data_IF_024122711540
#
_entry.id   IF_024122711540
#
_cell.length_a   1.000
_cell.length_b   1.000
_cell.length_c   1.000
_cell.angle_alpha   90.00
_cell.angle_beta   90.00
_cell.angle_gamma   90.00
#
_symmetry.space_group_name_H-M   'P 1'
#
loop_
_entity.id
_entity.type
_entity.pdbx_description
1 polymer ?
#
# COMPACT_ATOMS: atom_id res chain seq x y z
N UNK A 1 -7.12 -11.12 13.69
CA UNK A 1 -7.07 -10.90 12.72
C UNK A 1 -5.30 -10.13 12.45
N UNK A 2 -4.61 -9.53 13.38
CA UNK A 2 -3.73 -9.11 13.35
C UNK A 2 -2.62 -10.40 13.00
N UNK A 3 -2.76 -11.04 13.83
CA UNK A 3 -2.05 -12.84 13.64
C UNK A 3 -2.05 -13.14 12.21
N UNK A 4 -3.04 -13.28 10.82
CA UNK A 4 -2.95 -13.55 10.02
C UNK A 4 -2.35 -12.75 9.11
N UNK A 5 -2.04 -11.45 9.29
CA UNK A 5 -1.81 -10.46 8.37
C UNK A 5 -0.13 -10.72 8.26
N UNK A 6 0.23 -10.60 9.86
CA UNK A 6 1.66 -10.68 10.12
C UNK A 6 2.32 -12.06 9.72
N UNK A 7 1.49 -12.93 9.46
CA UNK A 7 1.91 -14.53 9.41
C UNK A 7 1.97 -14.06 7.69
N UNK A 8 1.03 -13.93 6.71
CA UNK A 8 1.06 -13.21 6.05
C UNK A 8 2.30 -12.44 4.81
N UNK A 9 2.53 -11.56 5.88
CA UNK A 9 3.90 -10.69 5.40
C UNK A 9 5.02 -11.14 5.43
N UNK A 10 5.09 -12.10 6.36
CA UNK A 10 6.40 -13.13 6.87
C UNK A 10 6.36 -14.50 5.82
N UNK A 11 5.33 -14.57 5.06
CA UNK A 11 5.54 -15.48 3.94
C UNK A 11 5.83 -14.74 2.54
N UNK A 12 5.63 -13.45 2.59
CA UNK A 12 5.68 -12.52 1.22
C UNK A 12 7.20 -12.42 1.53
N UNK A 13 7.71 -12.25 2.69
CA UNK A 13 9.08 -11.36 2.82
C UNK A 13 9.98 -12.74 2.17
N UNK A 14 10.03 -13.89 2.71
CA UNK A 14 10.40 -14.81 2.45
C UNK A 14 10.55 -15.84 1.25
N UNK A 15 10.32 -15.01 0.23
CA UNK A 15 9.12 -15.22 -1.16
C UNK A 15 10.68 -15.97 -2.04
N UNK A 16 10.41 -16.75 -2.90
CA UNK A 16 11.46 -16.63 -3.69
C UNK A 16 12.47 -15.77 -4.41
N UNK A 17 13.34 -15.81 -4.91
CA UNK A 17 14.08 -14.47 -5.14
C UNK A 17 13.65 -14.23 -6.32
N UNK A 18 13.54 -15.51 -7.13
CA UNK A 18 13.18 -15.32 -8.49
C UNK A 18 11.60 -14.35 -8.39
N UNK A 19 10.58 -14.49 -7.94
CA UNK A 19 9.35 -13.80 -7.85
C UNK A 19 10.29 -12.25 -7.05
N UNK A 20 10.76 -11.94 -6.16
CA UNK A 20 11.28 -10.29 -5.78
C UNK A 20 11.76 -9.77 -6.81
N UNK A 21 12.50 -10.56 -7.57
CA UNK A 21 13.22 -10.27 -8.43
C UNK A 21 12.63 -9.54 -9.75
N UNK A 22 11.46 -10.21 -10.14
CA UNK A 22 10.40 -9.97 -11.30
C UNK A 22 9.22 -8.88 -10.04
N UNK A 23 9.17 -8.78 -8.79
CA UNK A 23 8.26 -7.89 -8.39
C UNK A 23 9.12 -6.44 -8.40
N UNK A 24 10.15 -6.96 -8.29
CA UNK A 24 11.32 -5.27 -8.86
C UNK A 24 11.40 -4.64 -10.11
N UNK A 25 11.57 -5.91 -11.00
CA UNK A 25 11.28 -5.49 -12.19
C UNK A 25 10.13 -5.26 -12.82
N UNK A 26 9.03 -5.32 -12.62
CA UNK A 26 7.51 -4.72 -12.94
C UNK A 26 7.42 -3.60 -11.93
N UNK A 27 8.09 -3.27 -10.79
CA UNK A 27 8.03 -1.91 -10.47
C UNK A 27 8.93 -0.81 -10.78
N UNK A 28 10.02 -1.14 -11.10
CA UNK A 28 10.95 -0.29 -11.75
C UNK A 28 10.57 0.06 -13.03
N UNK A 29 10.12 -0.97 -14.08
CA UNK A 29 10.07 -0.91 -15.53
C UNK A 29 8.61 -0.55 -15.96
N UNK A 30 7.42 -0.87 -15.09
CA UNK A 30 6.19 -0.49 -15.59
C UNK A 30 5.08 0.20 -14.77
N UNK A 31 5.11 -0.53 -13.38
CA UNK A 31 4.35 0.55 -12.40
C UNK A 31 5.03 2.16 -12.21
N UNK A 32 6.46 2.26 -12.05
CA UNK A 32 7.07 3.26 -11.53
C UNK A 32 6.95 4.60 -12.40
N UNK A 33 7.30 4.61 -13.99
CA UNK A 33 7.07 5.27 -14.97
C UNK A 33 5.66 5.71 -15.21
N UNK A 34 4.98 4.87 -15.25
CA UNK A 34 3.56 5.09 -15.57
C UNK A 34 2.90 6.19 -14.01
N UNK A 35 3.42 5.37 -13.24
CA UNK A 35 2.69 6.59 -11.46
C UNK A 35 3.39 7.56 -11.92
N UNK A 36 4.65 7.85 -12.33
CA UNK A 36 5.53 9.35 -12.25
C UNK A 36 4.62 10.28 -13.69
N UNK A 37 4.18 9.48 -14.79
CA UNK A 37 3.57 10.16 -15.50
C UNK A 37 1.93 10.79 -15.10
N UNK A 38 1.24 9.87 -14.36
CA UNK A 38 0.34 10.36 -13.85
C UNK A 38 0.04 11.46 -12.89
N UNK A 39 1.12 11.75 -12.42
CA UNK A 39 1.63 12.61 -10.96
C UNK A 39 2.00 13.92 -11.73
N UNK A 40 2.85 13.71 -12.96
CA UNK A 40 3.44 14.82 -13.50
C UNK A 40 2.31 15.58 -14.43
N UNK A 41 1.17 14.68 -15.11
CA UNK A 41 0.22 15.16 -16.10
C UNK A 41 -1.34 15.57 -14.88
N UNK A 42 -1.54 15.22 -13.60
CA UNK A 42 -1.95 15.95 -12.63
C UNK A 42 -1.81 17.09 -12.77
N UNK A 43 -0.11 17.13 -11.93
CA UNK A 43 0.11 18.65 -11.52
C UNK A 43 0.04 19.74 -13.14
N UNK A 44 0.19 19.16 -13.96
CA UNK A 44 0.18 20.28 -15.07
C UNK A 44 -0.96 20.19 -15.59
N UNK A 45 -2.00 19.66 -15.49
CA UNK A 45 -2.62 20.01 -15.55
C UNK A 45 -3.87 21.27 -14.58
N UNK A 46 -3.20 20.91 -13.18
CA UNK A 46 -3.53 22.00 -12.54
C UNK A 46 -3.22 23.07 -12.46
N UNK A 47 -1.74 23.55 -12.95
CA UNK A 47 -0.78 24.59 -13.54
C UNK A 47 -1.75 25.17 -14.85
N UNK A 48 -2.51 24.31 -15.40
CA UNK A 48 -3.07 25.17 -16.51
C UNK A 48 -4.87 25.12 -16.26
N UNK A 49 -5.51 24.51 -14.90
CA UNK A 49 -6.94 25.19 -14.61
C UNK A 49 -6.86 25.66 -13.19
N UNK A 50 -5.91 25.52 -12.62
CA UNK A 50 -6.60 26.08 -11.10
C UNK A 50 -5.81 27.52 -11.06
N UNK A 51 -6.29 28.07 -11.22
CA UNK A 51 -6.25 29.96 -10.88
C UNK A 51 -5.06 30.29 -12.11
N UNK A 52 -5.07 30.03 -12.84
CA UNK A 52 -4.49 30.73 -13.78
C UNK A 52 -3.80 31.84 -13.67
N UNK A 53 -1.96 32.16 -13.51
CA UNK A 53 -1.66 33.71 -13.53
C UNK A 53 -1.55 34.39 -12.44
N UNK A 54 -2.15 33.70 -10.99
CA UNK A 54 -2.29 33.91 -9.69
C UNK A 54 -1.46 32.68 -9.23
N UNK A 55 -0.61 32.96 -9.25
CA UNK A 55 0.22 31.87 -8.37
C UNK A 55 0.14 31.42 -6.87
N UNK A 56 0.17 32.85 -6.07
CA UNK A 56 -0.57 32.75 -4.52
C UNK A 56 -1.81 31.94 -4.51
N UNK A 57 -2.77 32.24 -5.16
CA UNK A 57 -4.19 32.28 -5.04
C UNK A 57 -4.03 30.69 -5.13
N UNK A 58 -3.43 30.04 -6.62
CA UNK A 58 -3.21 28.95 -6.79
C UNK A 58 -2.68 27.80 -6.10
N UNK A 59 -1.39 28.40 -4.95
CA UNK A 59 -0.68 27.63 -4.27
C UNK A 59 -1.85 27.48 -3.07
N UNK A 60 -2.67 28.56 -2.25
CA UNK A 60 -3.47 28.64 -1.86
C UNK A 60 -4.41 27.80 -1.49
N UNK A 61 -5.47 27.41 -2.75
CA UNK A 61 -6.51 27.00 -3.55
C UNK A 61 -5.76 24.86 -3.47
N UNK A 62 -4.51 24.95 -4.13
CA UNK A 62 -3.91 23.49 -3.81
C UNK A 62 -3.60 23.29 -2.45
N UNK A 63 -2.65 23.97 -1.49
CA UNK A 63 -3.49 23.79 -0.19
C UNK A 63 -4.48 23.08 0.17
N UNK A 64 -5.80 24.36 0.38
CA UNK A 64 -7.25 23.97 0.53
C UNK A 64 -7.03 22.36 -0.19
N UNK A 65 -7.40 22.73 -0.88
CA UNK A 65 -8.01 20.96 -1.44
C UNK A 65 -7.23 20.00 -1.02
N UNK A 66 -5.98 19.97 -1.34
CA UNK A 66 -5.35 18.95 -0.90
C UNK A 66 -5.28 18.56 0.80
N UNK A 67 -5.08 19.59 1.85
CA UNK A 67 -5.63 18.94 2.80
C UNK A 67 -6.92 18.66 3.40
N UNK A 68 -7.73 19.66 3.06
CA UNK A 68 -9.02 19.20 2.80
C UNK A 68 -9.84 18.26 2.50
N UNK A 69 -9.11 17.16 1.79
CA UNK A 69 -9.39 16.12 0.98
C UNK A 69 -8.76 15.09 1.60
N UNK A 70 -7.41 15.30 2.15
CA UNK A 70 -6.44 14.57 2.55
C UNK A 70 -7.50 13.95 4.06
N UNK A 71 -7.73 15.03 4.61
CA UNK A 71 -8.19 14.98 6.17
C UNK A 71 -9.69 13.75 5.67
N UNK A 72 -10.60 14.73 5.00
CA UNK A 72 -11.90 13.66 4.79
C UNK A 72 -11.75 12.33 4.52
N UNK A 73 -10.55 11.70 3.40
CA UNK A 73 -10.67 10.61 3.41
C UNK A 73 -9.52 10.06 4.44
N UNK A 74 -8.75 10.52 5.48
CA UNK A 74 -8.86 9.98 6.64
C UNK A 74 -9.70 9.77 7.74
N UNK A 75 -10.60 10.69 7.37
CA UNK A 75 -11.42 10.53 8.53
C UNK A 75 -12.43 9.56 8.45
N UNK A 76 -13.15 9.47 7.17
CA UNK A 76 -14.37 8.95 6.93
C UNK A 76 -13.92 7.16 6.70
N UNK A 77 -12.65 7.49 6.45
CA UNK A 77 -11.99 6.03 5.77
C UNK A 77 -12.46 4.69 7.00
N UNK A 78 -13.08 4.18 7.99
CA UNK A 78 -13.77 3.32 8.44
C UNK A 78 -14.89 3.49 8.21
N UNK A 79 -15.36 3.91 7.63
CA UNK A 79 -17.50 4.54 6.91
C UNK A 79 -17.06 3.77 6.06
N UNK A 80 -15.87 4.46 4.93
CA UNK A 80 -15.78 3.43 3.48
C UNK A 80 -15.05 2.17 3.98
N UNK A 81 -14.95 1.40 4.88
CA UNK A 81 -14.12 0.64 4.74
C UNK A 81 -15.37 -0.78 5.08
N UNK A 82 -16.11 0.12 6.16
CA UNK A 82 -17.87 -0.68 6.58
C UNK A 82 -18.12 -1.01 5.62
N UNK A 83 -19.02 0.33 4.50
CA UNK A 83 -19.85 0.50 3.69
C UNK A 83 -19.48 -0.77 2.37
N UNK A 84 -18.79 -0.41 2.07
CA UNK A 84 -17.93 -0.55 0.95
C UNK A 84 -16.96 -2.26 0.47
N UNK A 85 -17.74 -3.21 0.87
CA UNK A 85 -17.80 -4.79 0.94
C UNK A 85 -17.77 -5.56 -0.50
N UNK A 86 -16.83 -5.91 -1.32
CA UNK A 86 -17.48 -6.78 -2.24
C UNK A 86 -17.97 -7.85 -2.46
N UNK A 87 -18.19 -8.56 -0.97
CA UNK A 87 -19.46 -9.62 -1.19
C UNK A 87 -20.50 -9.18 -1.01
N UNK A 88 -20.94 -7.67 -1.13
CA UNK A 88 -22.27 -6.94 -0.59
C UNK A 88 -22.30 -6.52 -2.25
N UNK A 89 -21.64 -5.62 -2.91
CA UNK A 89 -21.94 -4.55 -3.60
C UNK A 89 -20.71 -4.64 -5.12
N UNK A 90 -20.45 -5.82 -5.56
CA UNK A 90 -19.25 -6.15 -6.04
C UNK A 90 -19.37 -4.61 -7.32
N UNK A 91 -20.11 -4.49 -8.40
CA UNK A 91 -20.48 -3.71 -9.34
C UNK A 91 -19.97 -2.14 -8.45
N UNK A 92 -20.98 -1.98 -7.70
CA UNK A 92 -20.38 -0.51 -6.60
C UNK A 92 -19.42 -0.33 -5.99
N UNK A 93 -18.71 -1.29 -5.95
CA UNK A 93 -17.56 -1.31 -4.79
C UNK A 93 -16.24 -0.94 -5.86
N UNK A 94 -16.62 -1.72 -7.41
CA UNK A 94 -15.02 -1.15 -8.20
C UNK A 94 -15.46 -0.03 -8.87
N UNK A 95 -16.44 0.45 -9.28
CA UNK A 95 -16.66 1.94 -9.25
C UNK A 95 -16.39 2.62 -7.91
N UNK A 96 -16.95 2.71 -7.57
CA UNK A 96 -16.93 3.81 -6.20
C UNK A 96 -15.13 3.43 -5.69
N UNK A 97 -14.57 2.50 -5.42
CA UNK A 97 -13.31 2.35 -5.12
C UNK A 97 -12.24 3.10 -5.68
N UNK A 98 -12.45 3.10 -7.29
CA UNK A 98 -11.87 3.79 -8.46
C UNK A 98 -11.93 5.33 -8.36
N UNK A 99 -13.51 5.74 -8.10
CA UNK A 99 -13.65 7.22 -7.83
C UNK A 99 -13.05 7.72 -7.04
N UNK A 100 -13.19 6.64 -5.64
CA UNK A 100 -12.75 7.13 -4.41
C UNK A 100 -10.48 7.15 -4.38
N UNK A 101 -9.96 6.42 -5.62
CA UNK A 101 -8.48 6.54 -5.38
C UNK A 101 -8.16 7.82 -6.18
N UNK A 102 -9.26 7.82 -7.27
CA UNK A 102 -8.91 9.31 -8.73
C UNK A 102 -8.86 10.56 -7.70
N UNK A 103 -10.00 10.76 -6.98
CA UNK A 103 -10.39 11.81 -5.95
C UNK A 103 -9.51 11.74 -4.89
N UNK A 104 -8.51 10.81 -3.91
CA UNK A 104 -7.72 10.93 -3.20
C UNK A 104 -6.84 10.84 -3.71
N UNK A 105 -6.19 10.78 -5.21
CA UNK A 105 -5.07 11.05 -5.61
C UNK A 105 -4.74 12.61 -6.26
N UNK A 106 -6.15 12.99 -6.74
CA UNK A 106 -6.69 14.35 -6.81
C UNK A 106 -5.77 15.54 -5.29
N UNK A 107 -6.70 14.94 -4.33
CA UNK A 107 -6.04 15.65 -2.87
C UNK A 107 -4.37 15.55 -2.79
N UNK A 108 -4.23 14.32 -2.78
CA UNK A 108 -2.56 13.64 -2.57
C UNK A 108 -1.43 14.77 -3.34
N UNK A 109 -1.54 15.03 -4.73
CA UNK A 109 -1.26 15.57 -5.83
C UNK A 109 -1.66 17.59 -5.11
N UNK A 110 -2.48 17.75 -5.22
CA UNK A 110 -3.08 19.47 -4.57
C UNK A 110 -1.86 19.43 -3.50
N UNK A 111 -2.14 18.46 -2.45
CA UNK A 111 -1.47 18.88 -1.22
C UNK A 111 0.03 18.73 -0.98
N UNK A 112 0.73 17.80 -1.97
CA UNK A 112 1.84 18.25 -2.92
C UNK A 112 2.58 19.46 -3.23
N UNK A 113 1.35 19.99 -4.47
CA UNK A 113 2.01 21.07 -5.36
C UNK A 113 1.98 22.06 -4.42
N UNK A 114 0.66 22.17 -3.69
CA UNK A 114 0.63 23.19 -2.56
C UNK A 114 2.14 23.82 -1.76
N UNK A 115 2.45 23.00 -0.13
CA UNK A 115 3.61 22.61 0.07
C UNK A 115 4.70 23.05 -0.65
N UNK A 116 5.13 22.42 -1.90
CA UNK A 116 5.82 22.32 -3.05
C UNK A 116 5.90 24.25 -3.43
N UNK A 117 4.96 24.37 -3.86
CA UNK A 117 5.10 25.94 -4.14
C UNK A 117 4.97 27.48 -3.06
N UNK A 118 4.73 26.98 -1.99
CA UNK A 118 4.71 27.67 -0.97
C UNK A 118 6.04 27.91 -0.46
N UNK A 119 6.69 26.95 -0.10
CA UNK A 119 8.18 26.22 0.29
C UNK A 119 8.93 27.35 -0.92
N UNK A 120 8.80 26.92 -1.98
CA UNK A 120 9.49 27.71 -3.12
C UNK A 120 9.07 29.60 -3.26
N UNK A 121 7.58 29.99 -2.77
CA UNK A 121 7.64 31.60 -2.54
C UNK A 121 8.11 32.06 -1.11
N UNK A 122 8.04 30.93 -0.15
CA UNK A 122 8.56 31.59 1.23
C UNK A 122 9.97 31.08 1.86
N UNK A 123 10.85 30.62 0.91
CA UNK A 123 11.97 29.82 1.17
C UNK A 123 12.82 30.34 -0.07
N UNK A 124 12.50 30.65 -1.26
CA UNK A 124 13.19 30.13 -2.49
C UNK A 124 14.09 28.76 -2.60
N UNK A 125 14.53 29.03 -3.26
CA UNK A 125 15.50 27.98 -4.13
C UNK A 125 16.90 27.87 -3.86
N UNK A 126 17.38 28.74 -2.80
CA UNK A 126 19.03 29.16 -2.55
C UNK A 126 19.20 27.68 -2.23
N UNK A 127 20.50 27.08 -2.67
CA UNK A 127 21.10 25.60 -2.22
C UNK A 127 21.29 25.57 -0.71
N UNK A 128 21.21 26.94 0.18
CA UNK A 128 21.57 26.61 1.47
C UNK A 128 20.77 26.50 2.29
N UNK A 129 19.81 27.56 2.13
CA UNK A 129 18.15 27.12 2.76
C UNK A 129 17.64 25.88 2.02
N UNK A 130 17.37 25.58 1.14
CA UNK A 130 17.21 24.09 0.67
C UNK A 130 17.74 23.14 0.99
N UNK A 131 19.05 23.13 1.26
CA UNK A 131 19.72 22.01 2.17
C UNK A 131 19.64 22.18 3.20
N UNK A 132 19.28 23.32 4.40
CA UNK A 132 19.08 23.41 5.79
C UNK A 132 17.41 23.06 5.48
N UNK A 133 16.40 22.80 5.28
CA UNK A 133 15.15 22.45 4.81
C UNK A 133 15.18 20.57 5.13
N UNK A 134 16.03 20.36 4.00
CA UNK A 134 15.76 19.13 3.87
C UNK A 134 16.59 18.53 5.40
N UNK A 135 17.75 18.84 5.80
CA UNK A 135 17.85 18.49 6.89
C UNK A 135 17.11 18.55 8.24
N UNK A 136 16.57 19.67 8.58
CA UNK A 136 15.27 19.87 9.40
C UNK A 136 14.11 18.97 9.55
N UNK A 137 14.26 18.70 7.71
CA UNK A 137 13.07 17.21 7.55
C UNK A 137 13.24 15.86 8.22
N UNK A 138 14.27 16.03 7.10
CA UNK A 138 15.14 14.21 7.79
C UNK A 138 15.02 13.96 9.50
N UNK A 139 15.61 15.16 10.13
CA UNK A 139 15.89 15.33 11.44
C UNK A 139 14.47 14.82 12.18
N UNK A 140 13.40 16.19 11.32
CA UNK A 140 12.39 15.58 12.08
C UNK A 140 10.95 14.51 12.42
N UNK A 141 11.64 13.94 10.51
CA UNK A 141 11.05 12.64 10.48
C UNK A 141 11.60 11.24 11.60
N UNK A 142 12.84 11.25 11.42
CA UNK A 142 14.06 10.58 12.05
C UNK A 142 13.80 10.64 13.59
N UNK A 143 13.49 12.48 14.34
CA UNK A 143 13.08 12.08 15.65
C UNK A 143 11.97 11.39 16.00
N UNK A 144 10.88 11.91 14.69
CA UNK A 144 9.21 11.15 15.27
C UNK A 144 8.71 9.76 14.66
N UNK A 145 9.85 8.90 14.26
CA UNK A 145 10.15 7.40 13.36
C UNK A 145 9.13 7.62 12.42
N UNK A 146 9.30 8.50 11.57
CA UNK A 146 8.27 8.42 10.44
C UNK A 146 9.02 8.67 9.02
N UNK A 147 10.82 8.33 8.95
CA UNK A 147 11.58 8.65 7.84
C UNK A 147 11.02 7.74 6.36
N UNK A 148 10.55 6.59 6.93
CA UNK A 148 9.86 5.73 6.05
C UNK A 148 8.88 6.53 4.71
N UNK A 149 8.09 7.01 5.20
CA UNK A 149 6.88 7.78 4.90
C UNK A 149 7.81 8.67 3.37
N UNK A 150 8.51 9.14 3.15
CA UNK A 150 9.53 9.39 2.04
C UNK A 150 8.91 8.54 0.99
N UNK A 151 9.83 7.19 1.31
CA UNK A 151 9.76 6.16 0.18
C UNK A 151 8.27 6.32 -0.49
N UNK A 152 8.86 6.17 -1.83
CA UNK A 152 7.53 6.03 -3.09
C UNK A 152 7.87 5.08 -4.15
N UNK A 153 7.42 4.68 -5.73
CA UNK A 153 7.73 3.37 -6.53
C UNK A 153 8.95 4.44 -7.00
N UNK A 154 9.83 3.38 -7.14
CA UNK A 154 9.78 2.08 -7.30
C UNK A 154 9.92 1.56 -6.21
N UNK A 155 10.53 2.02 -4.54
CA UNK A 155 10.57 1.39 -3.89
C UNK A 155 9.16 0.74 -3.22
N UNK A 156 8.63 1.23 -3.37
CA UNK A 156 7.05 1.09 -2.31
C UNK A 156 5.99 1.22 -3.71
N UNK A 157 5.06 -0.18 -4.17
CA UNK A 157 3.86 -0.11 -4.69
C UNK A 157 2.49 -0.95 -3.67
N UNK A 158 1.61 -0.17 -4.31
CA UNK A 158 0.47 -0.85 -3.82
C UNK A 158 -0.36 -1.61 -4.82
N UNK A 159 -1.13 -2.76 -4.62
CA UNK A 159 -1.89 -3.46 -4.96
C UNK A 159 -3.07 -2.61 -4.83
N UNK A 160 -4.34 -3.00 -5.42
CA UNK A 160 -5.77 -2.61 -5.66
C UNK A 160 -6.25 -3.70 -4.35
N UNK A 161 -5.77 -4.71 -3.94
CA UNK A 161 -6.45 -5.54 -3.08
C UNK A 161 -7.46 -5.06 -1.70
N UNK A 162 -8.35 -5.60 -2.00
CA UNK A 162 -9.81 -5.00 -0.95
C UNK A 162 -9.42 -5.11 0.00
N UNK A 163 -8.54 -6.24 0.60
CA UNK A 163 -8.04 -5.70 2.07
C UNK A 163 -7.39 -4.65 2.63
N UNK A 164 -7.45 -4.03 3.39
CA UNK A 164 -6.77 -2.65 3.67
C UNK A 164 -7.02 -1.48 2.42
N UNK A 165 -7.54 -1.90 1.50
CA UNK A 165 -8.25 -0.46 0.68
C UNK A 165 -8.71 0.89 0.97
N UNK A 166 -8.90 0.93 2.31
CA UNK A 166 -9.61 2.74 2.60
C UNK A 166 -8.46 2.73 3.53
N UNK A 167 -8.40 2.28 4.05
CA UNK A 167 -7.27 2.49 5.46
C UNK A 167 -6.29 3.19 5.18
N UNK A 168 -6.08 4.45 5.85
CA UNK A 168 -5.15 5.59 5.95
C UNK A 168 -4.67 5.61 7.31
N UNK A 169 -3.37 5.42 7.65
CA UNK A 169 -2.78 4.40 9.03
C UNK A 169 -2.50 5.97 9.49
N UNK A 170 -2.69 6.51 10.72
CA UNK A 170 -2.51 7.87 11.19
C UNK A 170 -1.27 7.24 12.67
N UNK A 171 -0.85 7.75 12.30
CA UNK A 171 1.03 8.29 13.53
C UNK A 171 0.05 7.60 14.89
N UNK A 172 -0.65 7.85 15.67
CA UNK A 172 -0.89 7.48 16.87
C UNK A 172 -2.28 6.26 16.61
N UNK A 173 -2.61 5.88 15.37
CA UNK A 173 -3.38 4.89 15.26
C UNK A 173 -5.05 5.11 16.26
N UNK A 174 -5.17 6.07 16.38
CA UNK A 174 -6.42 6.36 17.68
C UNK A 174 -7.72 5.87 17.11
N UNK A 175 -7.93 6.07 15.83
CA UNK A 175 -9.07 5.74 15.14
C UNK A 175 -9.38 3.84 15.16
N UNK A 176 -8.13 3.22 15.12
CA UNK A 176 -8.41 1.88 15.53
C UNK A 176 -8.52 1.21 17.01
N UNK A 177 -8.21 2.37 17.91
CA UNK A 177 -8.21 1.55 19.25
C UNK A 177 -9.31 2.39 20.11
N UNK A 178 -9.90 3.41 19.89
CA UNK A 178 -10.88 4.33 20.13
C UNK A 178 -12.16 5.12 19.89
N UNK A 179 -11.91 4.32 18.43
CA UNK A 179 -13.48 5.15 17.63
C UNK A 179 -12.81 6.17 17.11
N UNK A 180 -13.88 6.87 15.92
CA UNK A 180 -13.80 7.55 15.08
C UNK A 180 -14.46 8.90 15.44
N UNK A 181 -15.09 9.05 16.93
CA UNK A 181 -15.81 9.65 17.63
C UNK A 181 -14.67 11.10 17.98
N UNK A 182 -13.46 10.63 18.72
CA UNK A 182 -12.74 11.76 19.86
C UNK A 182 -12.67 12.70 18.95
N UNK A 183 -11.84 13.08 20.01
CA UNK A 183 -11.05 15.04 19.06
C UNK A 183 -10.02 14.22 19.10
N UNK A 184 -9.19 13.79 19.95
CA UNK A 184 -8.01 12.94 19.66
C UNK A 184 -7.95 12.00 18.35
N UNK A 185 -9.09 11.85 17.81
CA UNK A 185 -8.42 11.21 16.40
C UNK A 185 -8.79 12.11 14.93
N UNK A 186 -9.28 13.47 15.73
CA UNK A 186 -8.94 14.76 14.96
C UNK A 186 -7.76 15.07 14.65
N UNK A 187 -7.29 14.84 16.14
CA UNK A 187 -5.95 15.29 16.19
C UNK A 187 -5.10 14.75 15.89
N UNK A 188 -4.50 13.48 15.94
CA UNK A 188 -4.29 12.28 15.19
C UNK A 188 -4.02 12.41 13.32
N UNK A 189 -5.17 12.18 12.89
CA UNK A 189 -5.51 12.75 11.58
C UNK A 189 -4.81 14.24 11.04
N UNK A 190 -4.88 15.21 11.99
CA UNK A 190 -4.41 16.56 11.41
C UNK A 190 -2.59 16.48 11.46
N UNK A 191 -2.19 15.70 12.74
CA UNK A 191 -0.83 15.80 12.84
C UNK A 191 -0.20 14.80 11.91
N UNK A 192 -0.54 13.43 11.29
CA UNK A 192 -0.41 12.98 10.37
C UNK A 192 -0.65 13.41 8.95
N UNK A 193 -1.77 14.29 8.74
CA UNK A 193 -1.63 14.66 6.96
C UNK A 193 -0.89 16.05 6.83
N UNK A 194 -1.05 16.40 8.14
CA UNK A 194 -0.41 18.36 8.15
C UNK A 194 1.38 18.58 8.49
N UNK A 195 1.33 17.61 9.53
CA UNK A 195 2.94 17.57 9.69
C UNK A 195 3.61 16.62 9.12
N UNK A 196 3.38 15.43 9.18
CA UNK A 196 4.08 14.65 8.49
C UNK A 196 3.83 14.81 7.08
N UNK A 197 3.35 14.83 6.81
CA UNK A 197 2.85 14.68 5.14
C UNK A 197 3.78 16.64 4.50
N UNK A 198 3.37 17.36 5.05
CA UNK A 198 4.16 18.44 4.82
C UNK A 198 5.25 18.07 5.22
N UNK A 199 6.16 17.16 5.59
CA UNK A 199 7.60 17.47 6.14
C UNK A 199 8.33 16.37 5.23
N UNK A 200 7.24 15.13 4.45
CA UNK A 200 7.58 14.55 4.02
C UNK A 200 7.66 15.25 2.36
N UNK A 201 6.97 16.80 1.53
CA UNK A 201 6.97 17.09 0.76
C UNK A 201 7.89 18.04 0.69
N UNK A 202 8.62 18.45 2.09
CA UNK A 202 9.93 19.19 2.22
C UNK A 202 10.71 18.51 2.06
N UNK A 203 11.40 17.75 2.01
CA UNK A 203 12.62 16.36 1.93
C UNK A 203 12.64 16.43 0.45
N UNK A 204 11.28 15.91 -0.15
CA UNK A 204 11.24 15.51 -1.43
C UNK A 204 11.50 17.07 -1.89
N UNK A 205 11.15 18.00 -2.27
CA UNK A 205 11.16 19.04 -2.55
C UNK A 205 12.26 19.51 -2.79
N UNK A 206 13.33 19.57 -1.39
CA UNK A 206 14.64 19.82 -1.15
C UNK A 206 15.84 19.15 -1.61
N UNK A 207 15.61 17.96 -1.78
CA UNK A 207 16.62 16.90 -2.99
C UNK A 207 16.59 16.92 -4.56
N UNK A 208 14.63 17.01 -4.60
CA UNK A 208 14.80 17.82 -6.35
C UNK A 208 15.66 18.99 -6.24
N UNK A 209 15.16 19.99 -6.02
CA UNK A 209 15.83 21.12 -6.00
C UNK A 209 17.32 21.26 -5.97
N UNK A 210 17.85 20.74 -5.09
CA UNK A 210 19.50 20.59 -4.71
C UNK A 210 20.28 19.61 -6.29
N UNK A 211 19.45 18.84 -6.90
CA UNK A 211 19.30 17.72 -7.95
C UNK A 211 18.82 18.90 -9.39
N UNK A 212 18.46 19.82 -9.54
CA UNK A 212 18.25 20.65 -10.08
C UNK A 212 19.27 21.73 -11.03
N UNK A 213 19.87 22.34 -9.32
CA UNK A 213 20.94 23.38 -9.31
C UNK A 213 22.57 22.55 -10.05
N UNK A 214 22.43 21.01 -9.34
CA UNK A 214 24.14 20.32 -9.08
C UNK A 214 24.18 19.63 -10.54
N UNK A 215 22.92 18.61 -10.62
CA UNK A 215 22.96 17.91 -11.94
C UNK A 215 22.91 18.78 -13.20
N UNK A 216 24.06 18.70 -13.82
CA UNK A 216 23.74 19.20 -15.25
C UNK A 216 22.98 19.99 -15.27
N UNK A 217 22.24 21.32 -14.75
CA UNK A 217 21.46 22.46 -14.91
C UNK A 217 21.42 22.91 -15.92
N UNK A 218 22.21 23.00 -17.48
CA UNK A 218 21.96 23.60 -18.39
C UNK A 218 21.33 22.62 -19.81
N UNK A 219 21.60 21.67 -19.37
CA UNK A 219 20.82 20.37 -20.47
C UNK A 219 20.17 19.36 -19.43
N UNK A 220 18.81 19.92 -20.32
CA UNK A 220 17.46 19.09 -19.79
C UNK A 220 17.02 17.41 -19.89
N UNK A 221 18.09 17.35 -21.30
CA UNK A 221 18.12 15.57 -21.31
C UNK A 221 19.64 15.12 -20.73
N UNK A 222 20.78 15.71 -20.67
CA UNK A 222 21.67 15.23 -20.20
C UNK A 222 21.24 15.07 -18.72
N UNK A 223 20.73 15.89 -17.92
CA UNK A 223 20.34 15.87 -16.59
C UNK A 223 19.12 14.86 -15.95
N UNK A 224 18.45 14.53 -17.30
CA UNK A 224 17.23 13.60 -16.97
C UNK A 224 18.02 12.00 -17.39
N UNK A 225 18.44 12.04 -18.04
CA UNK A 225 19.28 10.51 -18.40
C UNK A 225 20.64 9.94 -17.25
N UNK A 226 21.11 11.54 -16.61
CA UNK A 226 21.95 11.16 -15.44
C UNK A 226 21.00 10.67 -14.29
N UNK A 227 19.95 11.59 -14.09
CA UNK A 227 18.88 10.89 -13.08
C UNK A 227 18.45 9.62 -13.34
N UNK A 228 18.24 9.18 -14.36
CA UNK A 228 17.86 7.90 -14.75
C UNK A 228 18.89 6.59 -14.06
N UNK A 229 19.83 7.12 -14.81
CA UNK A 229 21.14 6.39 -14.48
C UNK A 229 21.28 5.67 -12.70
N UNK A 230 21.39 7.21 -12.38
CA UNK A 230 21.82 7.35 -11.25
C UNK A 230 20.90 6.56 -10.06
N UNK A 231 19.40 6.75 -10.22
CA UNK A 231 18.04 6.46 -10.09
C UNK A 231 18.15 5.28 -9.86
N UNK A 232 18.12 4.42 -10.85
CA UNK A 232 17.77 3.30 -11.40
C UNK A 232 19.07 2.64 -10.72
N UNK A 233 20.35 3.20 -10.70
CA UNK A 233 21.52 2.01 -10.14
C UNK A 233 21.33 2.30 -8.96
N UNK A 234 21.05 3.04 -7.69
CA UNK A 234 20.54 2.35 -6.96
C UNK A 234 19.60 2.06 -6.14
N UNK A 235 18.61 2.02 -6.95
CA UNK A 235 17.49 1.22 -6.46
C UNK A 235 17.43 -0.20 -6.79
N UNK A 236 18.34 -0.80 -7.69
CA UNK A 236 19.16 -1.98 -8.02
C UNK A 236 19.62 -2.49 -6.75
N UNK A 237 20.52 -1.41 -6.65
CA UNK A 237 21.74 -1.94 -4.95
C UNK A 237 21.12 -1.96 -4.05
N UNK A 238 20.15 -1.12 -4.13
CA UNK A 238 19.09 -1.57 -2.59
C UNK A 238 18.31 -2.61 -2.63
N UNK A 239 17.44 -3.20 -3.81
CA UNK A 239 16.97 -4.27 -3.67
C UNK A 239 18.17 -5.42 -3.37
N UNK A 240 19.56 -5.37 -4.11
CA UNK A 240 20.37 -6.34 -4.19
C UNK A 240 21.14 -6.25 -2.62
N UNK A 241 21.13 -5.57 -1.58
CA UNK A 241 21.47 -5.05 -0.46
C UNK A 241 19.98 -5.25 0.78
N UNK A 242 19.49 -5.52 0.14
CA UNK A 242 17.82 -6.39 1.61
C UNK A 242 18.45 -7.31 2.07
N UNK A 243 18.47 -8.81 1.64
CA UNK A 243 19.07 -9.44 2.15
C UNK A 243 19.96 -9.32 3.33
N UNK A 244 20.85 -8.17 2.88
CA UNK A 244 22.18 -8.03 3.49
C UNK A 244 21.81 -7.02 5.16
N UNK A 245 20.92 -6.25 4.44
CA UNK A 245 20.21 -4.82 5.30
C UNK A 245 19.72 -5.92 6.61
N UNK A 246 18.75 -7.19 5.96
CA UNK A 246 17.84 -8.17 6.86
C UNK A 246 18.78 -8.49 8.13
N UNK A 247 19.55 -9.34 7.44
CA UNK A 247 20.75 -9.90 8.58
C UNK A 247 21.51 -8.81 9.69
N UNK A 248 21.59 -7.81 8.68
CA UNK A 248 22.31 -6.65 9.64
C UNK A 248 21.28 -6.55 10.88
N UNK A 249 19.85 -6.03 10.87
CA UNK A 249 18.79 -5.30 11.58
C UNK A 249 18.30 -6.44 12.36
N UNK A 250 18.74 -7.76 12.06
CA UNK A 250 17.96 -8.81 12.79
C UNK A 250 19.62 -8.63 14.14
N UNK A 251 20.47 -8.57 13.90
CA UNK A 251 21.68 -8.33 14.99
C UNK A 251 21.87 -7.20 15.84
N UNK A 252 20.72 -6.34 15.37
CA UNK A 252 20.50 -4.96 16.38
C UNK A 252 19.34 -4.55 16.65
N UNK A 253 19.56 -3.81 18.50
CA UNK A 253 18.14 -3.56 18.37
C UNK A 253 18.38 -2.16 18.93
N UNK A 254 17.11 -1.63 19.16
CA UNK A 254 16.63 -0.46 19.89
C UNK A 254 17.00 0.69 19.23
N UNK A 255 17.67 1.93 19.21
CA UNK A 255 18.18 2.93 18.06
C UNK A 255 18.59 2.52 17.37
N UNK A 256 20.03 2.04 17.46
CA UNK A 256 20.76 1.34 16.50
C UNK A 256 20.28 0.71 15.46
N UNK A 257 18.82 -0.40 15.71
CA UNK A 257 17.87 -0.85 14.62
C UNK A 257 17.27 0.37 14.03
N UNK A 258 17.23 0.97 14.22
CA UNK A 258 16.03 2.63 14.23
C UNK A 258 17.54 3.31 12.71
N UNK A 259 18.64 3.40 13.38
CA UNK A 259 18.77 4.39 12.51
C UNK A 259 19.60 3.38 11.39
N UNK A 260 19.91 2.25 11.40
CA UNK A 260 20.30 0.81 10.02
C UNK A 260 19.18 1.12 9.36
N UNK A 261 17.56 1.22 9.75
CA UNK A 261 16.78 1.22 8.65
C UNK A 261 16.66 2.30 7.89
N UNK A 262 16.78 3.89 8.98
CA UNK A 262 16.66 4.52 8.08
C UNK A 262 17.63 5.05 7.71
N UNK A 263 18.91 4.85 7.58
CA UNK A 263 19.80 4.74 7.04
C UNK A 263 19.57 4.21 5.22
N UNK A 264 18.94 3.10 5.52
CA UNK A 264 18.69 2.51 4.50
C UNK A 264 17.31 2.86 3.66
N UNK A 265 16.66 3.64 4.52
CA UNK A 265 15.61 4.11 3.60
C UNK A 265 15.92 5.45 3.18
N UNK A 266 16.48 6.04 3.60
CA UNK A 266 17.21 7.64 2.71
C UNK A 266 18.07 7.26 1.53
N UNK A 267 19.09 6.14 1.51
CA UNK A 267 19.71 5.35 0.83
C UNK A 267 18.43 4.91 -0.56
N UNK A 268 17.65 4.42 -0.48
CA UNK A 268 16.66 3.53 -1.11
C UNK A 268 15.87 4.99 -2.03
N UNK A 269 15.33 6.36 -0.58
CA UNK A 269 14.85 7.09 -1.56
C UNK A 269 15.57 8.24 -2.49
N UNK A 270 16.69 8.38 -2.08
CA UNK A 270 17.80 9.27 -3.05
C UNK A 270 17.55 8.59 -4.66
N UNK A 271 17.30 7.01 -4.54
CA UNK A 271 17.28 6.10 -6.26
C UNK A 271 16.01 6.71 -6.26
N UNK A 272 15.38 6.45 -5.60
CA UNK A 272 13.51 7.03 -6.03
C UNK A 272 13.32 8.43 -6.78
N UNK A 273 14.14 9.34 -5.80
CA UNK A 273 13.80 10.71 -6.24
C UNK A 273 13.86 10.86 -7.52
N UNK A 274 15.12 10.36 -7.69
CA UNK A 274 16.22 10.62 -9.45
C UNK A 274 15.50 10.02 -10.81
N UNK A 275 14.87 8.45 -9.92
CA UNK A 275 13.86 7.94 -11.08
C UNK A 275 12.80 8.92 -11.13
N UNK A 276 12.30 9.78 -10.40
CA UNK A 276 11.33 10.90 -10.50
C UNK A 276 11.46 11.70 -11.26
N UNK A 277 12.78 12.38 -11.05
CA UNK A 277 13.23 13.42 -11.61
C UNK A 277 13.16 13.14 -13.46
N UNK A 278 13.77 12.13 -13.65
CA UNK A 278 14.52 11.74 -15.04
C UNK A 278 13.23 11.59 -15.63
N UNK A 279 12.32 10.72 -15.02
CA UNK A 279 11.40 10.62 -16.01
C UNK A 279 10.01 11.50 -16.00
N UNK A 280 10.01 12.40 -15.16
CA UNK A 280 9.55 13.40 -15.62
C UNK A 280 10.02 14.49 -16.05
N UNK A 281 11.18 15.00 -16.02
CA UNK A 281 12.08 15.38 -17.42
C UNK A 281 12.02 15.26 -18.65
N UNK A 282 12.32 13.69 -18.84
CA UNK A 282 12.08 12.93 -20.16
C UNK A 282 10.66 13.28 -20.61
N UNK A 283 9.88 13.36 -20.06
CA UNK A 283 8.27 13.42 -20.39
C UNK A 283 7.67 14.98 -20.81
N UNK A 284 8.25 15.99 -19.96
CA UNK A 284 8.32 17.71 -20.07
C UNK A 284 9.10 17.53 -21.25
N UNK A 285 10.16 16.99 -21.27
CA UNK A 285 11.19 17.31 -22.67
C UNK A 285 10.69 16.67 -24.27
N UNK A 286 10.16 15.80 -23.98
CA UNK A 286 10.11 14.73 -24.95
C UNK A 286 8.59 13.78 -25.48
N UNK A 287 7.40 14.26 -24.72
CA UNK A 287 6.09 13.66 -24.79
C UNK A 287 5.41 14.33 -25.12
N UNK A 288 5.03 14.51 -26.45
CA UNK A 288 4.15 15.42 -27.52
C UNK A 288 4.03 16.88 -26.88
N UNK A 289 5.69 17.50 -27.16
CA UNK A 289 5.89 18.44 -26.98
C UNK A 289 4.43 19.53 -27.59
N UNK A 290 4.34 19.57 -28.62
CA UNK A 290 3.06 20.06 -29.63
C UNK A 290 1.72 20.74 -29.18
N UNK A 291 1.17 19.45 -28.37
CA UNK A 291 0.15 19.90 -27.95
C UNK A 291 -0.42 19.03 -26.29
N UNK A 292 0.49 19.93 -25.57
CA UNK A 292 0.45 19.60 -24.20
C UNK A 292 -0.86 19.06 -23.67
N UNK A 293 -1.80 19.90 -23.41
CA UNK A 293 -2.98 19.59 -23.03
C UNK A 293 -4.15 18.63 -23.23
N UNK A 294 -4.16 18.37 -24.70
CA UNK A 294 -4.40 17.19 -25.28
C UNK A 294 -3.26 16.08 -24.71
N UNK A 295 -2.44 16.24 -24.65
CA UNK A 295 -1.30 15.05 -24.47
C UNK A 295 -1.87 14.62 -22.79
N UNK A 296 -2.21 15.93 -21.92
CA UNK A 296 -2.45 15.82 -20.51
C UNK A 296 -3.49 14.70 -20.25
N UNK A 297 -4.14 14.84 -20.56
CA UNK A 297 -6.28 14.70 -20.72
C UNK A 297 -5.68 13.12 -21.21
N UNK A 298 -5.00 12.66 -22.53
CA UNK A 298 -5.53 11.54 -22.91
C UNK A 298 -4.08 10.93 -22.35
N UNK A 299 -3.40 10.79 -21.91
CA UNK A 299 -2.40 10.20 -20.56
C UNK A 299 -3.07 10.14 -19.25
N UNK A 300 -3.57 11.01 -19.02
CA UNK A 300 -4.48 11.15 -17.49
C UNK A 300 -5.21 9.84 -17.49
N UNK A 301 -5.92 9.78 -18.46
CA UNK A 301 -7.04 8.63 -18.39
C UNK A 301 -6.13 7.24 -19.06
N UNK A 302 -5.41 7.46 -19.80
CA UNK A 302 -4.39 6.16 -20.00
C UNK A 302 -3.47 5.40 -18.76
N UNK A 303 -2.82 6.62 -18.56
CA UNK A 303 -1.88 5.97 -17.31
C UNK A 303 -2.89 5.31 -15.92
N UNK A 304 -3.80 6.35 -15.57
CA UNK A 304 -5.12 5.94 -14.44
C UNK A 304 -6.02 4.24 -14.71
N UNK A 305 -6.16 3.99 -15.99
CA UNK A 305 -6.67 3.08 -16.50
C UNK A 305 -5.91 1.84 -16.44
N UNK A 306 -4.55 2.06 -17.05
CA UNK A 306 -3.92 1.03 -16.96
C UNK A 306 -3.42 0.39 -15.88
N UNK A 307 -3.37 1.62 -14.80
CA UNK A 307 -3.19 1.05 -13.43
C UNK A 307 -4.19 0.26 -12.93
N UNK A 308 -5.44 0.81 -13.14
CA UNK A 308 -6.25 0.01 -12.09
C UNK A 308 -6.41 -1.66 -12.82
N UNK A 309 -6.16 -1.77 -14.29
CA UNK A 309 -6.08 -3.10 -15.04
C UNK A 309 -4.97 -3.83 -14.57
N UNK A 310 -3.99 -2.96 -14.36
CA UNK A 310 -2.86 -3.48 -13.40
C UNK A 310 -2.69 -3.78 -11.93
N UNK A 311 -4.62 -3.57 -11.16
CA UNK A 311 -4.61 -3.82 -9.87
C UNK A 311 -4.13 -3.19 -9.41
N UNK A 312 -2.97 -2.14 -9.52
CA UNK A 312 -1.90 -1.31 -8.67
C UNK A 312 -2.66 0.71 -8.90
N UNK A 313 -3.43 0.53 -9.01
CA UNK A 313 -3.84 2.27 -8.99
C UNK A 313 -3.60 2.73 -7.60
N UNK A 314 -4.14 2.04 -6.35
CA UNK A 314 -3.17 2.65 -5.51
C UNK A 314 -1.52 2.94 -5.04
N UNK A 315 -1.27 2.48 -6.08
CA UNK A 315 0.31 3.01 -5.66
C UNK A 315 0.55 4.38 -6.11
N UNK A 316 0.02 5.28 -6.67
CA UNK A 316 -0.48 6.84 -6.83
C UNK A 316 -1.00 7.42 -5.85
N UNK A 317 -1.09 7.00 -4.76
CA UNK A 317 -1.67 7.52 -3.74
C UNK A 317 -0.84 7.65 -2.57
N UNK A 318 -0.33 8.69 -1.82
CA UNK A 318 0.23 9.04 -0.71
C UNK A 318 -0.29 8.74 0.66
N UNK A 319 -0.22 7.40 1.38
CA UNK A 319 -0.98 7.13 2.36
C UNK A 319 -0.48 6.46 3.89
N UNK A 320 -1.00 7.93 4.45
CA UNK A 320 -0.70 8.02 6.06
C UNK A 320 0.60 7.60 5.85
N UNK A 321 0.32 7.37 7.54
CA UNK A 321 1.84 7.31 8.43
C UNK A 321 2.09 6.01 8.80
N UNK A 322 3.09 6.07 8.45
CA UNK A 322 4.22 4.11 8.57
C UNK A 322 5.19 4.68 9.70
N UNK A 323 5.56 3.69 10.22
CA UNK A 323 6.71 4.05 11.82
C UNK A 323 7.55 3.29 11.26
N UNK A 324 8.84 3.84 11.83
CA UNK A 324 10.02 3.11 11.27
C UNK A 324 10.33 1.89 11.90
N UNK A 325 10.65 1.24 12.01
CA UNK A 325 11.28 -0.32 12.36
C UNK A 325 9.71 -0.85 13.37
N UNK A 326 8.46 -0.53 13.20
CA UNK A 326 7.24 -0.91 13.82
C UNK A 326 7.12 -2.33 13.32
N UNK A 327 7.22 -3.18 12.42
CA UNK A 327 7.46 -4.52 12.64
C UNK A 327 8.49 -5.23 12.82
N UNK A 328 8.09 -6.47 13.37
CA UNK A 328 8.69 -7.42 14.25
C UNK A 328 9.88 -7.99 13.42
N UNK A 329 11.12 -8.39 13.78
CA UNK A 329 12.67 -8.67 12.96
C UNK A 329 12.63 -8.17 11.86
N UNK A 330 13.11 -8.88 10.71
CA UNK A 330 13.66 -8.28 9.83
C UNK A 330 12.54 -7.51 8.70
N UNK A 331 11.28 -7.60 8.51
CA UNK A 331 10.05 -7.27 8.27
C UNK A 331 10.15 -5.74 7.75
N UNK A 332 11.30 -5.38 9.04
CA UNK A 332 11.00 -3.40 8.79
C UNK A 332 11.65 -2.33 7.63
N UNK A 333 12.29 -3.75 7.02
CA UNK A 333 13.52 -3.48 5.66
C UNK A 333 12.60 -3.71 4.51
N UNK A 334 12.04 -4.65 4.83
CA UNK A 334 11.09 -4.63 3.57
C UNK A 334 10.80 -3.28 2.71
N UNK A 335 10.64 -3.71 1.21
CA UNK A 335 10.26 -2.87 0.08
C UNK A 335 9.05 -3.86 -0.15
N UNK A 336 7.82 -2.93 0.10
CA UNK A 336 6.25 -3.10 0.05
C UNK A 336 6.39 -3.53 -1.87
N UNK A 337 7.09 -3.94 -2.10
CA UNK A 337 6.72 -4.61 -3.87
C UNK A 337 6.45 -5.89 -3.80
N UNK A 338 5.45 -6.16 -3.53
CA UNK A 338 4.51 -8.04 -3.55
C UNK A 338 3.72 -8.23 -4.57
N UNK A 339 4.17 -7.23 -5.58
CA UNK A 339 2.82 -7.69 -6.66
C UNK A 339 2.41 -9.01 -7.28
N UNK A 340 3.56 -9.73 -7.73
CA UNK A 340 3.27 -11.44 -8.00
C UNK A 340 3.00 -12.18 -7.08
N UNK A 341 4.45 -11.93 -5.90
CA UNK A 341 4.14 -12.68 -5.13
C UNK A 341 2.37 -12.84 -4.27
N UNK A 342 1.88 -11.19 -4.07
CA UNK A 342 0.78 -11.90 -3.58
C UNK A 342 -0.66 -12.66 -4.40
N UNK A 343 -0.33 -12.22 -5.93
CA UNK A 343 -1.42 -12.96 -6.66
C UNK A 343 -0.68 -14.58 -6.87
N UNK A 344 0.51 -15.12 -7.16
CA UNK A 344 0.76 -16.11 -6.23
C UNK A 344 0.16 -17.03 -5.16
N UNK A 345 0.31 -16.03 -3.67
CA UNK A 345 0.16 -16.77 -2.35
C UNK A 345 -1.88 -16.31 -2.85
N UNK A 346 -2.30 -15.45 -2.99
CA UNK A 346 -3.59 -15.89 -3.34
C UNK A 346 -4.14 -16.88 -4.27
N UNK A 347 -3.25 -17.28 -5.12
CA UNK A 347 -4.01 -18.66 -5.87
C UNK A 347 -3.68 -20.00 -4.92
N UNK A 348 -2.11 -19.66 -4.45
CA UNK A 348 -2.17 -20.85 -3.29
C UNK A 348 -3.23 -20.98 -2.52
N UNK A 349 -3.19 -20.29 -1.53
CA UNK A 349 -4.89 -20.15 -0.88
C UNK A 349 -6.27 -20.77 -1.50
N UNK A 350 -6.45 -19.86 -2.53
CA UNK A 350 -7.58 -20.51 -3.34
C UNK A 350 -7.72 -22.08 -3.84
N UNK A 351 -6.62 -22.61 -4.26
CA UNK A 351 -5.61 -24.17 -4.37
C UNK A 351 -6.34 -24.70 -2.93
N UNK A 352 -6.07 -24.52 -2.04
CA UNK A 352 -6.05 -25.20 -0.26
C UNK A 352 -7.65 -25.09 -0.21
N UNK A 353 -8.10 -23.90 -0.20
CA UNK A 353 -9.82 -24.11 0.66
C UNK A 353 -10.38 -24.80 -0.91
N UNK A 354 -10.14 -25.08 -1.82
CA UNK A 354 -10.74 -26.35 -2.92
C UNK A 354 -10.70 -27.67 -2.12
N UNK A 355 -9.69 -27.96 -1.89
CA UNK A 355 -9.25 -29.15 -1.42
C UNK A 355 -9.53 -29.48 -0.04
N UNK A 356 -9.91 -28.38 0.51
CA UNK A 356 -10.25 -28.43 1.90
C UNK A 356 -11.84 -28.77 1.61
N UNK A 357 -12.78 -27.90 0.71
CA UNK A 357 -13.96 -28.10 0.43
C UNK A 357 -14.48 -30.16 0.05
N UNK A 358 -13.05 -29.91 -0.71
CA UNK A 358 -13.52 -31.47 -1.51
C UNK A 358 -12.92 -32.38 -0.57
N UNK A 359 -12.04 -32.53 0.72
CA UNK A 359 -12.05 -32.97 1.58
C UNK A 359 -13.61 -33.28 2.71
N UNK A 360 -13.79 -32.06 2.91
CA UNK A 360 -15.57 -31.81 3.77
C UNK A 360 -16.81 -32.50 2.77
N UNK A 361 -16.80 -32.16 1.64
CA UNK A 361 -17.55 -33.23 0.94
C UNK A 361 -17.43 -34.88 0.81
N UNK A 362 -16.09 -34.94 0.74
CA UNK A 362 -15.98 -36.47 0.79
C UNK A 362 -16.06 -37.02 2.32
N UNK A 363 -15.88 -36.27 3.40
CA UNK A 363 -16.19 -37.18 4.83
C UNK A 363 -17.49 -36.60 5.02
N UNK A 364 -18.49 -35.64 4.40
CA UNK A 364 -19.77 -36.04 4.37
C UNK A 364 -20.91 -36.85 3.84
N UNK A 365 -19.75 -36.94 2.76
CA UNK A 365 -20.86 -37.97 2.17
C UNK A 365 -20.30 -39.47 2.16
N UNK A 366 -18.67 -39.53 3.13
CA UNK A 366 -18.94 -41.02 3.94
C UNK A 366 -19.72 -41.43 4.73
N UNK A 367 -20.28 -40.35 6.15
CA UNK A 367 -21.07 -39.92 6.89
C UNK A 367 -22.96 -40.65 6.88
N UNK A 368 -23.14 -40.07 5.40
CA UNK A 368 -24.07 -40.37 4.70
C UNK A 368 -24.23 -41.84 4.22
N UNK A 369 -23.66 -42.35 3.81
CA UNK A 369 -23.80 -43.79 3.52
C UNK A 369 -24.70 -45.10 4.33
N UNK A 370 -25.83 -45.25 3.89
CA UNK A 370 -26.65 -46.02 4.39
C UNK A 370 -26.18 -47.05 5.07
N UNK A 371 -26.08 -47.70 6.56
CA UNK A 371 -25.91 -48.87 7.04
C UNK A 371 -27.01 -50.07 6.33
N UNK A 372 -25.90 -50.50 5.43
CA UNK A 372 -26.58 -51.77 4.62
C UNK A 372 -27.57 -52.86 5.41
N UNK A 373 -28.57 -52.50 6.62
CA UNK A 373 -29.30 -53.22 7.07
C UNK A 373 -29.53 -54.52 6.66
N UNK A 374 -28.66 -55.79 6.07
CA UNK A 374 -29.85 -57.29 5.85
C UNK A 374 -30.42 -57.58 6.70
N UNK A 375 -31.84 -57.57 6.51
CA UNK A 375 -32.76 -58.02 7.67
C UNK A 375 -32.85 -60.00 6.90
N UNK A 376 -32.39 -61.21 7.73
CA UNK A 376 -32.52 -62.64 7.40
C UNK A 376 -33.84 -62.71 8.48
N UNK A 377 -34.72 -63.26 7.20
CA UNK A 377 -36.12 -63.16 7.50
C UNK A 377 -36.20 -64.36 9.05
N UNK A 378 -35.14 -65.09 9.08
CA UNK A 378 -35.60 -66.09 10.34
C UNK A 378 -34.41 -66.14 10.94
N UNK A 379 -34.78 -65.80 12.43
CA UNK A 379 -34.28 -65.65 13.74
C UNK A 379 -34.10 -64.60 14.40
N UNK A 380 -35.16 -64.17 15.01
CA UNK A 380 -34.47 -63.14 16.93
C UNK A 380 -33.28 -63.08 17.23
N UNK A 381 -32.52 -62.28 16.98
CA UNK A 381 -31.41 -61.44 16.82
C UNK A 381 -30.71 -60.60 16.16
N UNK A 382 -30.94 -59.16 16.72
CA UNK A 382 -30.39 -57.77 15.91
C UNK A 382 -28.77 -58.46 16.35
N UNK A 383 -27.71 -58.56 15.44
CA UNK A 383 -26.33 -58.56 15.09
C UNK A 383 -25.82 -57.34 14.56
N UNK A 384 -24.80 -56.17 15.67
CA UNK A 384 -24.11 -55.21 14.65
C UNK A 384 -22.99 -55.78 14.63
N UNK A 385 -22.40 -55.43 13.53
CA UNK A 385 -20.74 -55.68 13.29
C UNK A 385 -19.84 -54.35 12.77
N UNK A 386 -19.04 -54.07 13.69
CA UNK A 386 -18.03 -52.97 13.12
C UNK A 386 -16.85 -54.00 12.13
N UNK A 387 -16.46 -53.15 11.51
CA UNK A 387 -15.52 -53.46 11.18
C UNK A 387 -13.99 -53.42 12.07
N UNK A 388 -14.47 -53.80 13.23
CA UNK A 388 -12.86 -54.06 13.93
C UNK A 388 -13.87 -54.81 15.45
N UNK A 389 -14.55 -56.26 15.45
CA UNK A 389 -14.31 -57.34 15.69
C UNK A 389 -15.05 -57.33 17.41
N UNK A 390 -15.79 -56.22 17.63
CA UNK A 390 -16.07 -56.27 19.15
C UNK A 390 -18.14 -56.04 18.86
N UNK A 391 -17.85 -57.28 20.35
CA UNK A 391 -19.85 -57.16 19.95
C UNK A 391 -20.30 -56.89 21.16
N UNK A 392 -21.09 -56.10 21.40
CA UNK A 392 -21.77 -55.96 22.65
C UNK A 392 -23.58 -55.93 22.58
N UNK A 393 -23.98 -56.56 23.25
CA UNK A 393 -25.74 -56.70 23.13
C UNK A 393 -25.97 -55.53 24.58
N UNK A 394 -27.30 -54.85 23.84
CA UNK A 394 -27.93 -54.09 25.11
C UNK A 394 -29.77 -54.80 24.69
N UNK A 395 -30.50 -55.05 25.91
CA UNK A 395 -31.24 -55.46 26.04
C UNK A 395 -32.49 -53.99 26.29
N UNK A 396 -33.57 -53.78 25.09
CA UNK A 396 -34.91 -52.95 25.46
C UNK A 396 -34.91 -53.20 26.81
N UNK A 397 -35.56 -51.82 27.52
CA UNK A 397 -36.43 -51.91 28.57
C UNK A 397 -37.74 -50.74 28.54
N UNK A 398 -38.83 -51.39 28.00
CA UNK A 398 -40.08 -50.60 28.08
C UNK A 398 -40.43 -49.45 28.84
N UNK A 399 -40.88 -48.82 28.49
CA UNK A 399 -42.06 -47.85 28.93
C UNK A 399 -41.94 -46.82 30.19
N UNK A 400 -41.77 -45.39 31.12
CA UNK A 400 -42.82 -44.70 31.21
C UNK A 400 -42.29 -43.40 31.40
N UNK A 401 -44.03 -42.91 30.88
CA UNK A 401 -44.51 -41.46 31.73
C UNK A 401 -43.56 -40.15 31.44
N UNK A 402 -44.06 -39.33 30.51
CA UNK A 402 -44.70 -37.44 30.33
C UNK A 402 -44.33 -36.98 31.98
N UNK A 403 -43.78 -35.82 31.19
CA UNK A 403 -44.31 -34.29 32.20
C UNK A 403 -43.16 -33.59 32.11
N UNK A 404 -42.97 -32.24 31.25
CA UNK A 404 -42.68 -31.25 31.57
C UNK A 404 -42.86 -29.85 30.72
N UNK A 405 -43.37 -29.08 30.45
CA UNK A 405 -43.25 -28.17 29.59
C UNK A 405 -41.88 -27.06 29.82
N UNK A 406 -41.70 -26.02 28.28
CA UNK A 406 -41.65 -25.24 28.04
C UNK A 406 -40.51 -24.39 28.70
N UNK A 407 -39.68 -23.67 28.29
CA UNK A 407 -39.35 -22.89 27.06
C UNK A 407 -37.88 -22.67 25.84
#
# INVERSE_FOLDING_TARGET
MTSSVASMRRELSNGPAALVAVDAALSTVVITPVVVTYWRITWKLMDVYLLPGRKAWSTAASVAIGFLGLFVFTFFQHRLKWYLKPRKHTAMYYVISRLYTAAFAYSCINSWRGVWDAMDMLTGTRPSVVATSVALGICSLAFMKTLRNIVAPPIAILTDSYDGYFEVPTLFRIGIRDGTGSWLYVLDSFFSVCIIGSLVVIVWRGVWNLMDQYLYPKDMNTTAILSLVIGYSVVLTAFALQPFVKKLVNKVSGLKRILAVDVYLLFSFFGAVNVWRGVWIMLDEHFIPDAPITSYWVSHIACFGFLVLLNSSNSILVRGVYIDAEEDGTQCVDFPCYYVRLLVQKRKQRKQKRVKEEEEEEEEGKEMMPVKVEVNENFEKILITGENGSITMLNEMKETLNSAKIV
#
